data_IF_951050879748
#
_entry.id   IF_951050879748
#
_cell.length_a   1.000
_cell.length_b   1.000
_cell.length_c   1.000
_cell.angle_alpha   90.00
_cell.angle_beta   90.00
_cell.angle_gamma   90.00
#
_symmetry.space_group_name_H-M   'P 1'
#
loop_
_entity.id
_entity.type
_entity.pdbx_description
1 polymer ?
#
# COMPACT_ATOMS: atom_id res chain seq x y z
N UNK A 1 75.28 -3.03 19.61
CA UNK A 1 74.01 -2.58 19.30
C UNK A 1 73.79 -4.07 18.94
N UNK A 2 72.14 -4.93 19.07
CA UNK A 2 71.52 -5.75 19.06
C UNK A 2 70.42 -5.70 20.30
N UNK A 3 69.35 -4.80 19.92
CA UNK A 3 68.13 -5.20 21.07
C UNK A 3 67.29 -5.71 19.90
N UNK A 4 66.20 -6.74 20.89
CA UNK A 4 65.41 -7.18 20.23
C UNK A 4 64.24 -7.45 19.74
N UNK A 5 63.68 -7.68 18.06
CA UNK A 5 62.59 -6.82 17.45
C UNK A 5 61.02 -7.88 17.63
N UNK A 6 60.24 -7.99 18.44
CA UNK A 6 59.02 -7.88 18.85
C UNK A 6 57.77 -8.25 17.88
N UNK A 7 57.55 -9.59 18.21
CA UNK A 7 56.52 -10.19 18.05
C UNK A 7 55.09 -9.22 17.48
N UNK A 8 54.95 -9.22 16.30
CA UNK A 8 53.30 -7.84 16.11
C UNK A 8 52.79 -9.49 15.70
N UNK A 9 51.14 -8.92 16.49
CA UNK A 9 49.81 -9.93 16.20
C UNK A 9 49.56 -9.96 15.10
N UNK A 10 49.33 -11.23 14.18
CA UNK A 10 48.59 -11.34 13.61
C UNK A 10 47.26 -11.87 13.19
N UNK A 11 45.97 -10.28 13.58
CA UNK A 11 44.71 -10.96 13.93
C UNK A 11 44.88 -12.00 13.00
N UNK A 12 43.59 -13.61 13.24
CA UNK A 12 42.76 -14.23 12.68
C UNK A 12 41.76 -13.66 12.86
N UNK A 13 40.81 -13.74 11.39
CA UNK A 13 39.30 -12.65 11.33
C UNK A 13 38.67 -13.82 11.91
N UNK A 14 38.23 -13.30 13.07
CA UNK A 14 36.97 -13.98 13.76
C UNK A 14 35.55 -13.75 12.62
N UNK A 15 35.33 -14.96 12.70
CA UNK A 15 34.44 -16.30 11.86
C UNK A 15 32.87 -14.92 12.07
N UNK A 16 32.61 -14.30 11.03
CA UNK A 16 31.16 -13.47 11.31
C UNK A 16 29.79 -13.96 10.68
N UNK A 17 29.29 -15.08 11.08
CA UNK A 17 28.35 -15.75 10.19
C UNK A 17 26.79 -15.07 9.17
N UNK A 18 27.26 -13.62 9.42
CA UNK A 18 26.53 -12.47 8.40
C UNK A 18 26.99 -11.96 7.14
N UNK A 19 28.06 -12.35 6.99
CA UNK A 19 28.65 -11.46 5.71
C UNK A 19 28.65 -12.82 4.82
N UNK A 20 27.84 -12.33 3.24
CA UNK A 20 27.96 -13.46 2.29
C UNK A 20 29.66 -13.04 1.56
N UNK A 21 30.21 -14.67 1.53
CA UNK A 21 30.99 -15.11 0.89
C UNK A 21 30.75 -13.93 -0.86
N UNK A 22 31.53 -13.36 -1.04
CA UNK A 22 31.60 -12.89 -2.42
C UNK A 22 33.02 -12.93 -2.72
N UNK A 23 32.66 -13.54 -4.43
CA UNK A 23 33.36 -13.81 -5.35
C UNK A 23 34.98 -14.03 -5.10
N UNK A 24 34.92 -15.02 -4.88
CA UNK A 24 36.08 -16.11 -5.67
C UNK A 24 36.12 -16.47 -7.23
N UNK A 25 36.65 -15.47 -7.95
CA UNK A 25 36.70 -15.62 -9.42
C UNK A 25 36.93 -16.99 -9.78
N UNK A 26 36.20 -18.10 -10.62
CA UNK A 26 36.52 -19.19 -11.52
C UNK A 26 37.82 -19.78 -11.81
N UNK A 27 38.17 -20.49 -11.12
CA UNK A 27 38.86 -21.59 -10.32
C UNK A 27 37.93 -23.07 -11.15
N UNK A 28 37.80 -23.69 -11.97
CA UNK A 28 37.75 -24.35 -13.06
C UNK A 28 38.25 -25.95 -12.04
N UNK A 29 37.48 -25.88 -10.72
CA UNK A 29 37.05 -27.21 -10.27
C UNK A 29 36.85 -28.72 -11.14
N UNK A 30 38.09 -28.94 -11.96
CA UNK A 30 38.12 -30.29 -12.55
C UNK A 30 37.48 -31.52 -11.41
N UNK A 31 36.41 -31.14 -11.84
CA UNK A 31 35.12 -32.30 -11.82
C UNK A 31 35.43 -33.76 -12.70
N UNK A 32 36.47 -33.67 -13.20
CA UNK A 32 37.01 -35.21 -13.81
C UNK A 32 37.02 -36.14 -13.65
N UNK A 33 36.80 -36.93 -13.96
CA UNK A 33 36.79 -38.76 -13.65
C UNK A 33 36.36 -39.78 -12.72
N UNK A 34 35.43 -39.51 -12.07
CA UNK A 34 35.33 -40.80 -11.27
C UNK A 34 33.30 -40.61 -10.79
N UNK A 35 32.60 -39.48 -11.34
CA UNK A 35 31.39 -39.56 -10.99
C UNK A 35 30.05 -39.92 -12.17
N UNK A 36 30.97 -40.06 -13.49
CA UNK A 36 30.02 -40.32 -14.46
C UNK A 36 29.52 -41.82 -14.96
N UNK A 37 28.94 -42.21 -14.10
CA UNK A 37 28.08 -43.40 -14.01
C UNK A 37 26.49 -42.59 -13.44
N UNK A 38 26.16 -41.57 -13.33
CA UNK A 38 25.16 -40.90 -12.97
C UNK A 38 24.17 -40.97 -14.46
N UNK A 39 23.42 -41.94 -14.25
CA UNK A 39 21.92 -41.91 -15.49
C UNK A 39 21.69 -40.57 -15.67
N UNK A 40 21.36 -39.72 -16.49
CA UNK A 40 20.85 -38.17 -16.73
C UNK A 40 19.04 -38.74 -16.17
N UNK A 41 18.56 -39.71 -16.28
CA UNK A 41 17.40 -40.37 -16.60
C UNK A 41 17.39 -41.46 -16.62
N UNK A 42 16.23 -41.82 -15.41
CA UNK A 42 15.52 -42.90 -15.08
C UNK A 42 14.46 -43.46 -15.95
N UNK A 43 14.20 -44.00 -17.60
CA UNK A 43 12.89 -43.95 -17.68
C UNK A 43 11.67 -45.14 -16.89
N UNK A 44 10.64 -44.66 -17.15
CA UNK A 44 9.46 -46.02 -16.84
C UNK A 44 8.94 -47.05 -17.93
N UNK A 45 8.63 -47.87 -17.14
CA UNK A 45 8.11 -48.99 -17.92
C UNK A 45 7.45 -48.66 -19.36
N UNK A 46 6.56 -47.72 -19.77
CA UNK A 46 5.99 -47.27 -20.77
C UNK A 46 6.84 -46.65 -21.50
N UNK A 47 7.90 -45.64 -21.31
CA UNK A 47 8.49 -44.79 -21.89
C UNK A 47 9.63 -46.72 -22.63
N UNK A 48 10.09 -47.27 -21.91
CA UNK A 48 10.95 -48.16 -22.33
C UNK A 48 10.12 -49.53 -23.20
N UNK A 49 9.00 -49.40 -23.17
CA UNK A 49 8.37 -49.97 -24.28
C UNK A 49 8.00 -49.59 -25.20
N UNK A 50 7.93 -48.31 -25.04
CA UNK A 50 7.76 -47.16 -26.39
C UNK A 50 9.34 -47.31 -27.27
N UNK A 51 10.22 -46.93 -26.63
CA UNK A 51 11.17 -46.79 -27.51
C UNK A 51 11.65 -48.03 -28.13
N UNK A 52 11.54 -49.74 -27.34
CA UNK A 52 11.96 -50.69 -27.75
C UNK A 52 11.28 -50.53 -28.90
N UNK A 53 9.76 -50.68 -29.07
CA UNK A 53 9.13 -50.68 -30.03
C UNK A 53 9.41 -49.82 -31.38
N UNK A 54 9.55 -48.50 -30.74
CA UNK A 54 10.02 -47.18 -31.97
C UNK A 54 11.76 -47.44 -32.90
N UNK A 55 12.27 -48.18 -31.91
CA UNK A 55 13.95 -48.65 -32.28
C UNK A 55 13.73 -49.68 -33.33
N UNK A 56 12.98 -50.80 -32.96
CA UNK A 56 13.42 -52.36 -33.43
C UNK A 56 11.70 -52.26 -34.42
N UNK A 57 11.13 -51.86 -34.33
CA UNK A 57 9.88 -52.45 -35.30
C UNK A 57 9.78 -52.91 -35.23
N UNK A 58 9.42 -53.42 -36.40
CA UNK A 58 8.79 -55.06 -37.09
C UNK A 58 10.24 -55.69 -37.42
N UNK A 59 11.17 -54.90 -37.25
CA UNK A 59 12.78 -55.65 -37.61
C UNK A 59 12.87 -57.14 -36.40
N UNK A 60 12.58 -57.09 -35.40
CA UNK A 60 12.67 -58.25 -34.35
C UNK A 60 11.19 -59.17 -34.04
N UNK A 61 11.45 -60.23 -33.53
CA UNK A 61 10.21 -60.58 -33.28
C UNK A 61 9.59 -59.82 -31.95
N UNK A 62 8.35 -60.03 -31.70
CA UNK A 62 7.41 -60.15 -30.20
C UNK A 62 8.22 -60.19 -29.09
N UNK A 63 8.89 -61.64 -29.09
CA UNK A 63 8.87 -62.21 -27.68
C UNK A 63 10.78 -61.57 -27.55
N UNK A 64 11.37 -61.24 -28.73
CA UNK A 64 12.88 -60.27 -28.37
C UNK A 64 12.71 -59.16 -27.98
N UNK A 65 11.34 -58.45 -28.61
CA UNK A 65 11.21 -57.25 -27.96
C UNK A 65 10.78 -57.07 -26.61
N UNK A 66 9.98 -57.94 -26.23
CA UNK A 66 9.60 -58.25 -24.38
C UNK A 66 10.61 -58.46 -23.77
N UNK A 67 11.77 -59.29 -24.06
CA UNK A 67 12.78 -59.62 -23.55
C UNK A 67 13.70 -58.21 -23.62
N UNK A 68 14.04 -57.81 -24.53
CA UNK A 68 14.52 -56.26 -23.97
C UNK A 68 14.45 -55.49 -23.51
N UNK A 69 12.32 -55.36 -23.70
CA UNK A 69 11.97 -54.45 -22.59
C UNK A 69 12.05 -54.55 -20.87
N UNK A 70 11.94 -55.64 -20.64
CA UNK A 70 12.45 -56.64 -19.56
C UNK A 70 13.61 -56.30 -19.22
N UNK A 71 14.82 -56.66 -19.76
CA UNK A 71 16.02 -56.36 -19.28
C UNK A 71 16.73 -54.89 -19.15
N UNK A 72 15.81 -53.99 -19.87
CA UNK A 72 15.57 -52.66 -20.11
C UNK A 72 15.26 -52.27 -18.53
N UNK A 73 14.21 -52.60 -17.73
CA UNK A 73 13.58 -52.60 -17.38
C UNK A 73 14.59 -52.42 -15.48
N UNK A 74 15.26 -53.59 -15.60
CA UNK A 74 15.80 -54.18 -15.05
C UNK A 74 17.15 -53.31 -14.58
N UNK A 75 17.53 -52.42 -15.83
CA UNK A 75 18.76 -51.95 -15.82
C UNK A 75 18.43 -50.76 -15.03
N UNK A 76 17.06 -50.00 -15.79
CA UNK A 76 15.96 -48.81 -14.64
C UNK A 76 16.24 -48.97 -13.16
N UNK A 77 15.73 -49.97 -12.65
CA UNK A 77 15.00 -50.61 -11.75
C UNK A 77 16.66 -50.39 -10.82
N UNK A 78 18.38 -50.93 -11.46
CA UNK A 78 18.96 -50.68 -10.89
C UNK A 78 19.94 -49.31 -10.92
N UNK A 79 19.52 -49.12 -11.54
CA UNK A 79 19.94 -47.31 -11.39
C UNK A 79 19.14 -46.34 -10.61
N UNK A 80 17.74 -46.98 -10.12
CA UNK A 80 16.79 -46.06 -9.05
C UNK A 80 17.77 -46.51 -7.80
N UNK A 81 17.79 -48.10 -7.35
CA UNK A 81 18.44 -48.35 -6.56
C UNK A 81 19.70 -47.74 -6.07
N UNK A 82 20.82 -47.22 -7.06
CA UNK A 82 22.18 -47.04 -7.08
C UNK A 82 22.29 -45.45 -6.38
N UNK A 83 20.87 -44.60 -6.96
CA UNK A 83 20.52 -43.17 -6.91
C UNK A 83 19.99 -43.31 -4.87
N UNK A 84 19.09 -44.41 -4.87
CA UNK A 84 19.02 -44.30 -2.93
C UNK A 84 20.17 -44.83 -2.48
N UNK A 85 20.94 -45.36 -2.94
CA UNK A 85 22.61 -45.93 -2.12
C UNK A 85 23.13 -45.28 -1.87
N UNK A 86 23.45 -43.76 -2.67
CA UNK A 86 23.89 -42.29 -2.49
C UNK A 86 23.46 -41.59 -2.07
N UNK A 87 21.48 -41.84 -1.27
CA UNK A 87 21.30 -41.15 -0.19
C UNK A 87 21.35 -42.30 1.24
N UNK A 88 21.70 -43.22 1.19
CA UNK A 88 22.34 -44.09 2.57
C UNK A 88 23.84 -43.85 2.36
N UNK A 89 24.12 -43.91 1.83
CA UNK A 89 25.96 -43.42 1.97
C UNK A 89 25.73 -42.05 2.82
N UNK A 90 25.00 -40.97 2.47
CA UNK A 90 24.79 -39.87 3.14
C UNK A 90 24.20 -39.95 4.49
N UNK A 91 23.61 -40.48 4.87
CA UNK A 91 22.89 -40.78 6.22
C UNK A 91 23.98 -41.94 6.93
N UNK A 92 24.60 -42.36 6.56
CA UNK A 92 25.88 -43.41 6.82
C UNK A 92 26.95 -42.10 7.59
N UNK A 93 27.43 -41.47 6.37
CA UNK A 93 28.17 -40.59 7.14
C UNK A 93 28.03 -39.83 7.75
N UNK A 94 26.60 -38.76 8.08
CA UNK A 94 26.11 -37.99 8.94
C UNK A 94 26.25 -38.54 10.11
N UNK A 95 25.75 -39.76 10.42
CA UNK A 95 25.24 -40.62 11.68
C UNK A 95 26.89 -41.19 12.21
N UNK A 96 27.87 -41.03 11.28
CA UNK A 96 29.34 -41.36 11.51
C UNK A 96 29.87 -40.17 12.38
N UNK A 97 29.20 -38.73 11.62
CA UNK A 97 29.79 -37.71 12.16
C UNK A 97 29.58 -37.09 13.18
N UNK A 98 28.45 -37.81 13.28
CA UNK A 98 27.16 -37.17 14.42
C UNK A 98 28.30 -38.15 16.03
N UNK A 99 28.24 -39.33 15.81
CA UNK A 99 29.11 -40.34 16.75
C UNK A 99 30.27 -39.78 17.06
N UNK A 100 31.17 -39.61 16.24
CA UNK A 100 32.46 -39.23 16.70
C UNK A 100 32.52 -37.88 16.97
N UNK A 101 31.90 -36.96 16.83
CA UNK A 101 30.92 -35.61 17.57
C UNK A 101 31.11 -35.23 19.17
N UNK A 102 29.94 -36.80 19.20
CA UNK A 102 29.07 -36.73 20.48
C UNK A 102 29.80 -37.06 21.05
N UNK A 103 30.65 -38.00 20.88
CA UNK A 103 31.73 -38.40 21.85
C UNK A 103 32.69 -37.66 22.20
N UNK A 104 33.40 -36.49 21.18
CA UNK A 104 34.48 -36.49 21.88
C UNK A 104 33.61 -34.68 22.92
N UNK A 105 32.32 -34.10 22.20
CA UNK A 105 31.30 -33.19 23.18
C UNK A 105 31.42 -34.26 24.67
N UNK A 106 31.09 -35.50 24.75
CA UNK A 106 30.93 -35.94 25.66
C UNK A 106 32.45 -36.01 27.01
N UNK A 107 33.10 -36.17 26.67
CA UNK A 107 34.67 -36.54 26.41
C UNK A 107 35.59 -35.30 27.23
N UNK A 108 35.74 -34.30 26.57
CA UNK A 108 36.22 -33.11 26.48
C UNK A 108 35.56 -31.61 26.69
N UNK A 109 34.07 -31.84 27.12
CA UNK A 109 33.44 -30.65 26.70
C UNK A 109 32.58 -30.19 25.44
N UNK A 110 31.77 -29.44 25.42
CA UNK A 110 30.85 -29.38 24.70
C UNK A 110 31.30 -27.87 23.93
N UNK A 111 32.52 -28.02 22.76
CA UNK A 111 33.03 -26.78 22.53
C UNK A 111 33.24 -26.70 21.19
N UNK A 112 33.03 -25.35 20.65
CA UNK A 112 32.88 -25.39 18.72
C UNK A 112 34.30 -25.85 18.64
N UNK A 113 35.36 -25.60 19.78
CA UNK A 113 36.77 -26.32 19.41
C UNK A 113 36.72 -27.83 19.17
N UNK A 114 36.56 -28.30 20.16
CA UNK A 114 36.14 -29.52 19.99
C UNK A 114 35.30 -30.35 19.01
N UNK A 115 34.10 -29.69 18.50
CA UNK A 115 33.50 -29.97 17.30
C UNK A 115 34.14 -30.42 16.30
N UNK A 116 35.16 -28.87 15.91
CA UNK A 116 35.46 -28.75 14.79
C UNK A 116 36.65 -29.73 15.02
N UNK A 117 37.90 -30.02 15.69
CA UNK A 117 38.61 -31.33 15.57
C UNK A 117 37.97 -32.79 15.72
N UNK A 118 36.75 -32.69 16.21
CA UNK A 118 36.01 -34.29 16.17
C UNK A 118 35.53 -34.47 14.51
N UNK A 119 35.28 -33.18 13.74
CA UNK A 119 35.06 -33.42 12.78
C UNK A 119 36.21 -33.34 11.54
N UNK A 120 36.96 -32.41 11.75
CA UNK A 120 38.32 -32.90 11.07
C UNK A 120 39.14 -34.19 10.79
N UNK A 121 39.21 -34.73 12.06
CA UNK A 121 39.36 -36.04 12.49
C UNK A 121 38.41 -37.37 11.44
N UNK A 122 36.99 -37.29 11.57
CA UNK A 122 36.22 -37.56 10.86
C UNK A 122 36.60 -37.45 9.31
N UNK A 123 36.82 -36.22 8.62
CA UNK A 123 37.09 -35.87 7.66
C UNK A 123 38.52 -36.83 7.16
N UNK A 124 39.58 -36.87 7.44
CA UNK A 124 40.37 -37.70 7.50
C UNK A 124 41.00 -39.03 7.41
N UNK A 125 39.90 -39.33 8.29
CA UNK A 125 39.59 -41.08 8.54
C UNK A 125 38.85 -41.54 7.04
N UNK A 126 37.71 -40.86 6.43
CA UNK A 126 36.84 -40.88 5.31
C UNK A 126 37.67 -40.72 4.13
N UNK A 127 38.77 -39.76 4.11
CA UNK A 127 39.54 -39.80 3.48
C UNK A 127 41.15 -40.50 3.02
N UNK A 128 41.54 -40.83 4.08
CA UNK A 128 41.86 -42.21 4.42
C UNK A 128 41.16 -43.43 3.94
N UNK A 129 40.27 -43.91 4.51
CA UNK A 129 39.85 -45.26 4.58
C UNK A 129 39.18 -45.52 3.23
N UNK A 130 38.59 -44.27 2.39
CA UNK A 130 37.49 -44.25 1.52
C UNK A 130 38.13 -43.84 0.17
N UNK A 131 39.56 -42.85 0.35
CA UNK A 131 39.70 -42.21 -0.72
C UNK A 131 38.45 -41.06 -1.07
N UNK A 132 37.61 -40.52 -0.46
CA UNK A 132 36.95 -39.70 -0.87
C UNK A 132 37.38 -38.32 -0.17
N UNK A 133 37.55 -36.96 -0.48
CA UNK A 133 37.54 -35.74 -0.44
C UNK A 133 36.96 -35.17 0.40
N UNK A 134 36.95 -34.45 1.34
CA UNK A 134 36.26 -33.74 2.51
C UNK A 134 35.20 -33.26 1.64
N UNK A 135 35.55 -32.32 0.55
CA UNK A 135 34.08 -31.15 0.28
C UNK A 135 33.14 -32.74 -0.88
N UNK A 136 33.60 -34.06 -1.48
CA UNK A 136 32.39 -34.94 -1.52
C UNK A 136 31.61 -35.73 -0.38
N UNK A 137 32.45 -35.60 0.50
CA UNK A 137 31.76 -36.11 1.67
C UNK A 137 30.53 -35.04 2.34
N UNK A 138 30.85 -33.78 1.96
CA UNK A 138 30.20 -32.74 2.64
C UNK A 138 28.96 -32.62 1.79
N UNK A 139 29.04 -32.78 0.16
CA UNK A 139 27.79 -32.98 -0.76
C UNK A 139 26.78 -34.49 -0.13
N UNK A 140 27.77 -35.65 -0.26
CA UNK A 140 26.70 -36.45 0.49
C UNK A 140 26.22 -36.37 1.55
N UNK A 141 26.39 -35.86 2.64
CA UNK A 141 25.63 -35.87 3.87
C UNK A 141 24.53 -34.75 3.45
N UNK A 142 25.22 -33.43 2.94
CA UNK A 142 24.53 -32.45 2.84
C UNK A 142 23.00 -32.41 1.73
N UNK A 143 23.35 -33.37 0.67
CA UNK A 143 22.26 -33.99 -0.08
C UNK A 143 21.26 -34.27 1.21
N UNK A 144 22.10 -35.91 1.82
CA UNK A 144 21.04 -36.74 2.17
C UNK A 144 20.29 -35.70 3.16
N UNK A 145 20.64 -35.03 4.00
CA UNK A 145 20.17 -34.11 4.82
C UNK A 145 18.97 -33.15 3.97
N UNK A 146 18.96 -33.15 2.93
CA UNK A 146 18.20 -32.19 2.51
C UNK A 146 16.91 -32.73 1.06
N UNK A 147 17.39 -34.17 0.85
CA UNK A 147 16.53 -34.96 -0.36
C UNK A 147 16.12 -35.78 0.56
N UNK A 148 16.55 -36.56 1.62
CA UNK A 148 16.49 -37.60 2.26
C UNK A 148 14.62 -37.82 2.35
N UNK A 149 13.95 -36.82 2.93
CA UNK A 149 12.35 -37.17 3.43
C UNK A 149 11.69 -36.75 1.58
N UNK A 150 12.55 -36.31 0.65
CA UNK A 150 11.52 -36.30 -0.76
C UNK A 150 11.62 -37.54 -1.97
N UNK A 151 10.95 -38.13 -1.80
CA UNK A 151 10.99 -39.62 -2.83
C UNK A 151 11.36 -39.45 -3.97
N UNK A 152 10.52 -38.16 -4.70
CA UNK A 152 10.54 -37.52 -6.16
C UNK A 152 11.77 -36.82 -6.32
N UNK A 153 12.37 -36.01 -5.13
CA UNK A 153 13.45 -35.85 -5.75
C UNK A 153 14.96 -36.74 -5.83
N UNK A 154 14.74 -37.67 -4.56
CA UNK A 154 15.45 -38.99 -5.02
C UNK A 154 15.64 -40.18 -6.24
N UNK A 155 14.62 -39.67 -6.77
CA UNK A 155 14.14 -41.04 -7.96
C UNK A 155 14.76 -39.92 -9.42
N UNK A 156 14.52 -38.60 -9.53
CA UNK A 156 14.90 -37.84 -10.50
C UNK A 156 16.10 -36.94 -10.18
N UNK A 157 16.72 -36.93 -8.97
CA UNK A 157 17.50 -36.19 -9.43
C UNK A 157 18.83 -36.92 -9.44
N UNK A 158 20.09 -36.38 -10.09
CA UNK A 158 21.26 -36.74 -9.99
C UNK A 158 21.68 -36.19 -8.65
N UNK A 159 23.04 -37.49 -8.30
CA UNK A 159 23.97 -36.41 -6.85
C UNK A 159 24.28 -35.37 -7.13
N UNK A 160 24.64 -34.82 -8.90
CA UNK A 160 25.26 -33.52 -9.25
C UNK A 160 24.29 -32.16 -8.97
N UNK A 161 22.63 -32.24 -9.66
CA UNK A 161 21.67 -32.00 -9.66
C UNK A 161 21.27 -31.26 -8.00
N UNK A 162 21.14 -32.50 -7.43
CA UNK A 162 21.10 -32.36 -5.63
C UNK A 162 22.42 -31.25 -5.03
N UNK A 163 23.28 -31.28 -5.62
CA UNK A 163 24.20 -30.29 -5.16
C UNK A 163 24.32 -29.08 -5.36
N UNK A 164 23.82 -28.88 -6.94
CA UNK A 164 23.45 -27.51 -7.07
C UNK A 164 22.14 -27.09 -6.53
N UNK A 165 21.51 -28.01 -5.43
CA UNK A 165 20.09 -27.56 -4.87
C UNK A 165 20.40 -27.57 -3.59
N UNK A 166 21.36 -28.30 -2.99
CA UNK A 166 21.48 -27.94 -1.42
C UNK A 166 21.17 -27.14 -1.04
N UNK A 167 21.20 -25.46 -1.70
CA UNK A 167 21.32 -24.40 -0.84
C UNK A 167 20.55 -23.49 -1.28
N UNK A 168 19.54 -24.27 -1.94
CA UNK A 168 18.17 -23.15 -3.15
C UNK A 168 17.01 -23.23 -2.39
N UNK A 169 16.01 -22.91 -2.16
CA UNK A 169 15.01 -22.78 -1.47
C UNK A 169 13.83 -23.99 -2.36
N UNK A 170 12.58 -24.66 -1.11
CA UNK A 170 12.24 -25.23 -1.62
C UNK A 170 11.51 -25.16 -2.86
N UNK A 171 11.10 -24.07 -3.50
CA UNK A 171 10.20 -23.54 -4.18
C UNK A 171 11.04 -23.67 -5.44
N UNK A 172 12.20 -23.38 -5.63
CA UNK A 172 13.26 -23.54 -6.58
C UNK A 172 13.58 -24.92 -7.21
N UNK A 173 13.61 -25.80 -5.61
CA UNK A 173 14.00 -27.41 -6.06
C UNK A 173 13.02 -27.70 -6.89
N UNK A 174 11.43 -27.54 -6.20
CA UNK A 174 9.97 -27.96 -6.87
C UNK A 174 9.76 -27.40 -8.19
N UNK A 175 10.21 -26.17 -8.62
CA UNK A 175 10.24 -26.10 -10.25
C UNK A 175 11.72 -26.84 -10.95
N UNK A 176 12.65 -26.86 -10.34
CA UNK A 176 13.33 -28.10 -11.12
C UNK A 176 13.35 -29.37 -11.09
N UNK A 177 12.28 -29.81 -10.37
CA UNK A 177 12.02 -31.22 -10.17
C UNK A 177 10.79 -30.89 -11.28
N UNK A 178 9.52 -30.21 -11.52
CA UNK A 178 8.80 -30.12 -12.50
C UNK A 178 9.43 -30.05 -13.90
N UNK A 179 10.72 -29.44 -13.97
CA UNK A 179 11.19 -28.81 -15.11
C UNK A 179 11.66 -30.33 -15.49
N UNK A 180 12.23 -31.05 -14.63
CA UNK A 180 13.14 -32.42 -14.84
C UNK A 180 12.04 -33.79 -14.82
N UNK A 181 10.94 -33.52 -15.18
CA UNK A 181 10.02 -34.39 -14.95
C UNK A 181 9.32 -33.75 -16.30
N UNK A 182 9.04 -32.97 -16.91
CA UNK A 182 8.61 -32.80 -18.47
C UNK A 182 9.75 -32.88 -19.21
N UNK A 183 11.30 -32.66 -18.76
CA UNK A 183 12.11 -33.09 -19.55
C UNK A 183 13.29 -33.45 -18.97
N UNK A 184 13.33 -34.97 -19.04
CA UNK A 184 14.44 -35.40 -18.22
C UNK A 184 15.96 -35.13 -18.06
N UNK A 185 16.19 -34.91 -19.51
CA UNK A 185 17.53 -34.58 -20.06
C UNK A 185 17.82 -33.49 -19.98
N UNK A 186 17.42 -32.53 -18.87
CA UNK A 186 18.25 -31.65 -18.46
C UNK A 186 19.47 -31.18 -18.50
N UNK A 187 19.84 -30.85 -19.14
CA UNK A 187 21.64 -29.99 -18.72
C UNK A 187 21.62 -29.62 -17.79
N UNK A 188 22.68 -29.67 -17.13
CA UNK A 188 23.52 -28.84 -15.89
C UNK A 188 23.45 -27.20 -16.03
N UNK A 189 24.05 -27.01 -17.08
CA UNK A 189 23.81 -25.44 -17.95
C UNK A 189 22.32 -25.07 -17.71
N UNK A 190 21.26 -25.85 -17.84
CA UNK A 190 19.71 -25.13 -17.79
C UNK A 190 18.87 -25.63 -17.08
N UNK A 191 19.59 -26.72 -15.85
CA UNK A 191 19.20 -26.69 -14.34
C UNK A 191 19.38 -25.63 -13.50
N UNK A 192 20.75 -24.96 -14.06
CA UNK A 192 21.37 -23.38 -13.79
C UNK A 192 20.52 -22.14 -14.27
N UNK A 193 20.03 -22.21 -15.17
CA UNK A 193 19.67 -20.90 -15.98
C UNK A 193 17.71 -21.06 -15.49
N UNK A 194 17.13 -22.47 -15.16
CA UNK A 194 16.06 -22.67 -14.43
C UNK A 194 16.53 -21.65 -13.03
N UNK A 195 17.36 -21.99 -12.18
CA UNK A 195 17.37 -21.35 -11.19
C UNK A 195 17.51 -19.90 -11.00
N UNK A 196 18.69 -19.81 -11.91
CA UNK A 196 18.36 -18.13 -11.65
C UNK A 196 17.10 -17.58 -12.21
N UNK A 197 16.54 -18.02 -13.40
CA UNK A 197 15.54 -17.53 -13.19
C UNK A 197 14.22 -16.99 -12.15
N UNK A 198 14.10 -18.49 -11.45
CA UNK A 198 13.25 -18.46 -10.61
C UNK A 198 13.94 -17.07 -9.45
N UNK A 199 15.03 -17.48 -8.85
CA UNK A 199 15.68 -16.32 -8.28
C UNK A 199 15.18 -15.15 -8.62
N UNK A 200 14.85 -14.27 -9.73
CA UNK A 200 15.16 -12.63 -10.56
C UNK A 200 13.31 -13.12 -10.33
N UNK A 201 12.33 -14.12 -10.71
CA UNK A 201 10.80 -13.36 -10.55
C UNK A 201 10.92 -13.60 -9.03
N UNK A 202 11.77 -14.21 -7.96
CA UNK A 202 11.22 -14.23 -6.26
C UNK A 202 11.28 -12.70 -5.92
N UNK A 203 12.45 -12.26 -6.80
CA UNK A 203 13.23 -10.96 -6.45
C UNK A 203 12.17 -9.70 -6.86
N UNK A 204 11.32 -9.91 -8.02
CA UNK A 204 10.58 -9.28 -8.35
C UNK A 204 9.39 -9.64 -7.61
N UNK A 205 8.61 -10.48 -7.25
CA UNK A 205 8.05 -10.55 -6.59
C UNK A 205 7.82 -9.83 -5.43
N UNK A 206 9.32 -9.77 -4.70
CA UNK A 206 9.57 -9.15 -3.31
C UNK A 206 8.87 -7.79 -2.99
N UNK A 207 10.01 -7.17 -4.18
CA UNK A 207 9.91 -6.03 -4.64
C UNK A 207 8.47 -5.21 -4.77
N UNK A 208 7.85 -5.96 -5.59
CA UNK A 208 6.28 -5.86 -5.62
C UNK A 208 5.95 -6.19 -4.17
N UNK A 209 6.08 -7.01 -3.34
CA UNK A 209 5.30 -7.11 -2.40
C UNK A 209 5.49 -5.77 -1.03
N UNK A 210 6.76 -5.00 -1.30
CA UNK A 210 7.28 -4.10 -0.48
C UNK A 210 6.66 -2.60 -0.80
N UNK A 211 6.61 -2.63 -2.20
CA UNK A 211 5.67 -1.34 -2.92
C UNK A 211 3.95 -1.98 -2.43
N UNK A 212 3.56 -2.93 -2.56
CA UNK A 212 2.35 -2.96 -1.91
C UNK A 212 2.42 -2.71 -0.41
N UNK A 213 2.70 -2.92 0.06
CA UNK A 213 2.82 -2.83 1.61
C UNK A 213 3.08 -1.52 1.95
N UNK A 214 3.69 -0.57 1.05
CA UNK A 214 4.01 0.71 1.09
C UNK A 214 2.79 1.61 1.08
N UNK A 215 2.05 1.27 -0.17
CA UNK A 215 0.49 1.54 -0.63
C UNK A 215 -0.27 1.44 0.96
N UNK A 216 -0.26 0.45 1.47
CA UNK A 216 -1.22 0.32 2.27
C UNK A 216 -0.79 0.60 3.28
N UNK A 217 0.16 0.98 4.13
CA UNK A 217 0.62 1.70 4.92
C UNK A 217 0.20 3.19 4.72
N UNK A 218 0.69 3.83 3.82
CA UNK A 218 -0.10 5.25 3.10
C UNK A 218 -1.78 5.29 2.68
N UNK A 219 -2.14 4.33 2.35
CA UNK A 219 -4.18 3.98 2.43
C UNK A 219 -4.54 4.10 4.06
N UNK A 220 -3.69 3.11 4.95
CA UNK A 220 -4.31 3.38 6.27
C UNK A 220 -3.46 4.72 7.26
N UNK A 221 -2.41 5.50 6.73
CA UNK A 221 -2.41 6.88 6.92
C UNK A 221 -3.50 7.82 7.04
N UNK A 222 -3.84 7.90 5.58
CA UNK A 222 -5.22 8.61 4.88
C UNK A 222 -6.69 8.78 5.34
N UNK A 223 -6.82 7.05 5.68
CA UNK A 223 -7.62 6.31 6.79
C UNK A 223 -8.09 6.70 8.22
N UNK A 224 -6.53 6.80 8.81
CA UNK A 224 -6.61 7.37 10.29
C UNK A 224 -6.73 8.91 10.44
N UNK A 225 -5.95 9.59 9.18
CA UNK A 225 -6.23 10.97 8.98
C UNK A 225 -8.02 11.31 8.38
N UNK A 226 -8.57 10.57 7.56
CA UNK A 226 -10.14 11.28 7.60
C UNK A 226 -10.93 11.04 8.44
N UNK A 227 -10.31 9.47 9.18
CA UNK A 227 -11.03 9.59 10.98
C UNK A 227 -11.09 10.59 12.07
N UNK A 228 -10.08 11.31 12.12
CA UNK A 228 -9.54 12.19 12.59
C UNK A 228 -10.13 13.39 12.11
N UNK A 229 -10.54 13.95 11.04
CA UNK A 229 -11.40 14.69 10.69
C UNK A 229 -12.59 14.67 10.43
N UNK A 230 -12.94 13.62 10.56
CA UNK A 230 -14.69 13.18 10.51
C UNK A 230 -15.05 13.32 12.34
N UNK A 231 -14.55 13.02 12.88
CA UNK A 231 -13.97 13.62 14.78
C UNK A 231 -14.33 14.65 15.03
N UNK A 232 -13.51 15.48 14.36
CA UNK A 232 -13.37 17.08 14.25
C UNK A 232 -14.88 17.60 13.71
N UNK A 233 -15.32 16.93 12.56
CA UNK A 233 -16.58 17.77 11.74
C UNK A 233 -17.85 17.54 12.97
N UNK A 234 -17.49 16.40 13.32
CA UNK A 234 -18.91 15.65 14.09
C UNK A 234 -18.66 16.71 15.96
N UNK A 235 -17.61 17.08 16.16
CA UNK A 235 -17.74 17.81 17.14
C UNK A 235 -18.18 19.63 17.16
N UNK A 236 -17.63 20.02 15.83
CA UNK A 236 -18.14 21.23 15.20
C UNK A 236 -19.22 21.09 15.13
N UNK A 237 -19.64 20.03 14.34
CA UNK A 237 -21.36 20.45 13.79
C UNK A 237 -22.29 19.85 15.50
N UNK A 238 -22.05 19.68 16.55
CA UNK A 238 -22.14 19.35 17.71
C UNK A 238 -22.55 20.59 18.55
N UNK A 239 -21.45 21.55 18.10
CA UNK A 239 -21.21 23.44 18.56
C UNK A 239 -21.68 24.48 18.22
N UNK A 240 -22.14 24.31 16.90
CA UNK A 240 -22.66 24.92 15.46
C UNK A 240 -24.32 24.33 16.42
N UNK A 241 -24.93 23.39 16.59
CA UNK A 241 -26.23 22.87 16.61
C UNK A 241 -26.84 23.79 18.18
N UNK A 242 -25.46 23.57 19.18
CA UNK A 242 -25.49 24.21 20.36
C UNK A 242 -25.59 25.56 20.20
N UNK A 243 -25.21 26.18 19.76
CA UNK A 243 -25.26 27.91 19.19
C UNK A 243 -26.38 28.03 18.79
N UNK A 244 -26.58 27.49 17.89
CA UNK A 244 -28.09 27.51 16.87
C UNK A 244 -29.19 27.64 17.96
N UNK A 245 -29.07 26.74 18.93
CA UNK A 245 -30.41 26.58 20.13
C UNK A 245 -30.33 27.58 21.12
N UNK A 246 -28.65 28.34 21.48
CA UNK A 246 -28.90 29.46 22.47
C UNK A 246 -29.23 30.46 21.48
N UNK A 247 -28.74 30.91 20.31
CA UNK A 247 -29.35 31.72 19.68
C UNK A 247 -31.13 32.36 19.28
N UNK A 248 -31.64 30.55 18.97
CA UNK A 248 -33.00 30.25 19.03
C UNK A 248 -33.60 31.05 20.22
N UNK A 249 -32.99 30.62 21.37
CA UNK A 249 -33.57 31.22 22.69
C UNK A 249 -33.22 32.44 22.96
N UNK A 250 -32.03 33.12 22.48
CA UNK A 250 -32.25 34.64 22.49
C UNK A 250 -33.24 35.41 22.06
N UNK A 251 -33.47 34.81 20.72
CA UNK A 251 -34.33 35.06 19.93
C UNK A 251 -35.72 35.55 20.04
N UNK A 252 -36.19 34.27 20.91
CA UNK A 252 -37.49 34.07 21.60
C UNK A 252 -37.51 35.11 22.34
N UNK A 253 -36.86 35.23 23.14
CA UNK A 253 -36.21 36.44 24.64
C UNK A 253 -36.93 37.80 23.85
N UNK A 254 -36.04 38.09 22.93
CA UNK A 254 -36.27 39.18 22.50
C UNK A 254 -37.54 39.67 21.71
N UNK A 255 -37.92 38.32 21.30
CA UNK A 255 -39.51 38.72 20.45
C UNK A 255 -40.69 38.82 21.71
N UNK A 256 -40.26 37.94 22.65
CA UNK A 256 -41.13 38.68 23.76
C UNK A 256 -40.69 39.93 24.38
N UNK A 257 -39.89 40.42 24.87
CA UNK A 257 -39.60 41.76 25.13
C UNK A 257 -40.48 42.86 24.24
N UNK A 258 -40.11 42.44 22.53
CA UNK A 258 -40.74 43.17 21.33
C UNK A 258 -42.47 42.93 21.94
N UNK A 259 -42.94 42.46 21.72
CA UNK A 259 -44.43 41.81 22.16
C UNK A 259 -45.17 42.98 23.40
N UNK A 260 -44.30 42.77 24.50
CA UNK A 260 -44.27 43.52 26.08
C UNK A 260 -44.14 45.10 25.41
N UNK A 261 -42.95 45.60 24.43
CA UNK A 261 -42.95 46.49 24.20
C UNK A 261 -44.39 47.36 23.21
N UNK A 262 -44.71 46.53 22.34
CA UNK A 262 -45.72 46.96 21.33
C UNK A 262 -47.12 46.85 22.05
N UNK A 263 -47.21 46.57 23.62
CA UNK A 263 -47.91 46.68 24.48
C UNK A 263 -48.22 47.47 25.23
N UNK A 264 -47.13 47.89 25.62
CA UNK A 264 -46.87 49.14 26.19
C UNK A 264 -47.46 50.25 25.48
N UNK A 265 -46.71 50.50 24.21
CA UNK A 265 -46.98 51.68 23.25
C UNK A 265 -48.20 51.50 22.84
N UNK A 266 -48.99 50.15 22.50
CA UNK A 266 -50.65 50.36 23.12
C UNK A 266 -51.70 51.23 23.87
N UNK A 267 -51.22 51.04 24.73
CA UNK A 267 -51.90 51.36 25.86
C UNK A 267 -51.56 53.03 26.08
N UNK A 268 -50.19 53.59 25.95
CA UNK A 268 -49.98 54.56 25.84
C UNK A 268 -50.34 55.23 24.51
N UNK A 269 -50.83 54.69 23.51
CA UNK A 269 -51.52 55.24 22.64
C UNK A 269 -53.08 55.87 23.25
N UNK A 270 -54.07 54.51 23.82
CA UNK A 270 -54.93 54.53 24.10
C UNK A 270 -55.37 55.85 25.30
N UNK A 271 -54.40 55.92 25.94
CA UNK A 271 -54.37 57.07 27.10
C UNK A 271 -53.78 58.49 26.42
N UNK A 272 -53.17 58.45 24.97
CA UNK A 272 -52.96 59.42 24.44
C UNK A 272 -54.67 60.23 23.98
N UNK A 273 -55.11 58.91 23.36
CA UNK A 273 -55.90 59.01 22.40
C UNK A 273 -57.51 59.76 24.10
N UNK A 274 -57.33 59.38 24.89
CA UNK A 274 -58.27 59.11 26.05
C UNK A 274 -57.98 61.13 26.52
N UNK A 275 -56.55 61.41 26.63
CA UNK A 275 -56.58 62.73 26.94
C UNK A 275 -56.74 63.69 26.23
N UNK A 276 -56.82 63.15 24.69
CA UNK A 276 -57.02 64.15 23.66
C UNK A 276 -58.52 64.22 23.69
N UNK A 277 -59.71 63.08 24.02
CA UNK A 277 -60.94 63.83 24.12
C UNK A 277 -60.86 64.82 25.42
N UNK A 278 -59.88 64.27 26.38
CA UNK A 278 -60.43 65.78 27.77
C UNK A 278 -60.14 66.38 27.09
N UNK A 279 -58.74 66.90 26.40
CA UNK A 279 -58.20 68.82 25.71
C UNK A 279 -59.56 68.79 25.05
N UNK A 280 -60.21 68.23 24.14
CA UNK A 280 -61.13 68.61 23.16
C UNK A 280 -62.29 69.28 23.84
N UNK A 281 -62.86 68.05 24.93
CA UNK A 281 -63.86 68.48 26.03
C UNK A 281 -63.64 69.48 26.55
N UNK A 282 -62.76 69.84 27.44
CA UNK A 282 -62.03 71.03 28.23
C UNK A 282 -62.01 72.18 27.31
N UNK A 283 -61.32 72.19 25.78
CA UNK A 283 -61.85 73.30 24.75
C UNK A 283 -63.22 73.89 24.42
N UNK A 284 -63.56 72.77 24.34
CA UNK A 284 -65.00 72.88 23.91
C UNK A 284 -66.29 73.77 25.41
N UNK A 285 -65.64 73.39 26.31
CA UNK A 285 -66.20 73.82 27.75
C UNK A 285 -65.27 75.28 27.77
N UNK A 286 -64.18 75.28 27.47
CA UNK A 286 -63.63 76.88 27.78
C UNK A 286 -63.92 78.11 26.16
N UNK A 287 -64.62 77.35 25.10
CA UNK A 287 -65.29 77.92 24.19
C UNK A 287 -66.87 78.62 24.76
N UNK A 288 -67.54 77.72 25.65
CA UNK A 288 -68.74 77.68 25.93
C UNK A 288 -68.48 78.57 27.36
N UNK A 289 -67.25 78.78 27.63
CA UNK A 289 -67.24 79.60 29.12
C UNK A 289 -66.78 81.00 28.23
N UNK A 290 -66.21 81.38 26.96
CA UNK A 290 -65.20 82.08 26.30
C UNK A 290 -67.31 82.94 26.03
N UNK A 291 -68.06 81.96 25.52
CA UNK A 291 -69.39 82.71 24.87
C UNK A 291 -69.73 83.26 26.25
N UNK A 292 -70.31 83.24 27.54
CA UNK A 292 -70.26 83.54 28.67
C UNK A 292 -69.80 84.79 28.97
N UNK A 293 -68.73 85.11 28.51
CA UNK A 293 -67.91 86.30 29.03
C UNK A 293 -68.34 87.67 28.62
N UNK A 294 -68.74 88.65 28.87
CA UNK A 294 -68.99 89.99 28.38
C UNK A 294 -67.32 90.72 28.42
N UNK A 295 -67.13 91.22 27.07
CA UNK A 295 -65.65 91.74 26.97
C UNK A 295 -64.91 92.06 27.93
N UNK A 296 -63.62 92.09 28.56
CA UNK A 296 -62.63 93.21 29.27
C UNK A 296 -61.05 93.09 28.35
N UNK A 297 -61.06 93.89 26.87
CA UNK A 297 -59.74 93.87 26.24
C UNK A 297 -58.04 94.16 27.67
N UNK A 298 -57.62 93.11 27.04
CA UNK A 298 -56.24 93.47 27.61
C UNK A 298 -55.15 93.01 26.53
N UNK A 299 -54.24 93.94 25.86
CA UNK A 299 -53.28 93.71 25.26
C UNK A 299 -52.07 92.92 26.18
N UNK A 300 -51.94 92.26 25.44
CA UNK A 300 -50.60 91.78 26.16
C UNK A 300 -49.67 90.76 24.54
N UNK A 301 -48.78 91.98 25.07
CA UNK A 301 -47.39 91.87 23.62
C UNK A 301 -46.75 90.68 23.92
N UNK A 302 -46.05 89.90 22.98
CA UNK A 302 -44.99 89.32 22.85
C UNK A 302 -44.93 87.56 22.27
N UNK A 303 -44.22 87.46 21.73
CA UNK A 303 -44.36 85.63 21.06
C UNK A 303 -43.91 85.13 22.06
N UNK A 304 -44.94 84.07 22.12
CA UNK A 304 -44.74 82.79 23.71
C UNK A 304 -43.88 81.58 23.31
N UNK A 305 -42.93 81.40 24.38
CA UNK A 305 -42.25 80.45 24.40
C UNK A 305 -42.57 79.28 23.96
N UNK A 306 -43.83 78.61 23.60
CA UNK A 306 -44.38 77.83 23.04
C UNK A 306 -43.94 77.40 21.28
N UNK A 307 -43.73 78.73 20.73
CA UNK A 307 -43.35 78.73 19.25
C UNK A 307 -41.86 78.01 19.64
N UNK A 308 -41.33 78.59 20.58
CA UNK A 308 -39.33 78.07 20.43
C UNK A 308 -39.72 77.30 20.82
N UNK A 309 -40.64 76.37 21.44
CA UNK A 309 -40.49 74.46 21.97
C UNK A 309 -40.70 73.88 20.76
N UNK A 310 -42.19 74.29 20.20
CA UNK A 310 -42.16 73.45 18.80
C UNK A 310 -41.15 73.61 17.93
N UNK A 311 -40.06 74.64 18.09
CA UNK A 311 -39.40 74.79 16.61
C UNK A 311 -38.06 73.49 16.91
N UNK A 312 -37.68 73.99 18.18
CA UNK A 312 -37.22 73.14 18.75
C UNK A 312 -37.25 71.62 19.27
N UNK A 313 -38.19 71.74 18.74
CA UNK A 313 -38.48 70.06 18.65
C UNK A 313 -39.14 69.55 17.28
N UNK A 314 -39.54 70.66 16.79
CA UNK A 314 -39.07 70.11 14.63
C UNK A 314 -37.65 70.08 14.78
N UNK A 315 -36.66 70.81 15.00
CA UNK A 315 -35.62 70.81 14.43
C UNK A 315 -34.93 69.58 15.18
N UNK A 316 -35.17 68.89 16.45
CA UNK A 316 -34.96 67.65 17.05
C UNK A 316 -35.29 66.58 16.11
N UNK A 317 -36.73 67.07 15.54
CA UNK A 317 -36.80 65.34 14.25
C UNK A 317 -36.00 65.19 13.27
N UNK A 318 -35.99 67.26 12.67
CA UNK A 318 -35.40 67.11 11.52
C UNK A 318 -34.25 66.46 11.87
N UNK A 319 -33.20 66.64 12.92
CA UNK A 319 -31.86 66.34 13.54
C UNK A 319 -31.77 64.70 12.78
N UNK A 320 -32.63 63.90 13.74
CA UNK A 320 -33.10 62.50 13.92
C UNK A 320 -33.07 62.28 12.36
N UNK A 321 -34.50 62.18 12.05
CA UNK A 321 -34.39 62.61 10.53
C UNK A 321 -33.23 62.27 9.33
N UNK A 322 -32.45 63.29 9.50
CA UNK A 322 -31.32 63.34 8.77
C UNK A 322 -30.20 62.33 9.25
N UNK A 323 -29.90 61.61 10.94
CA UNK A 323 -29.33 61.00 11.14
C UNK A 323 -29.53 59.54 10.43
N UNK A 324 -30.94 59.39 10.85
CA UNK A 324 -31.92 58.09 10.27
C UNK A 324 -31.40 57.96 9.12
N UNK A 325 -31.94 59.01 7.81
CA UNK A 325 -31.82 58.70 6.62
C UNK A 325 -29.87 58.45 5.89
N UNK A 326 -28.79 59.15 6.78
CA UNK A 326 -27.31 59.01 6.70
C UNK A 326 -27.16 57.66 7.24
N UNK A 327 -28.01 56.92 8.25
CA UNK A 327 -27.84 55.41 8.06
C UNK A 327 -28.36 54.92 7.81
N UNK A 328 -29.16 54.76 7.13
CA UNK A 328 -30.22 53.97 5.93
C UNK A 328 -29.55 54.36 4.66
N UNK A 329 -28.78 55.28 4.36
CA UNK A 329 -27.41 55.44 3.44
C UNK A 329 -26.63 54.20 2.91
N UNK A 330 -26.23 54.19 4.47
CA UNK A 330 -24.75 53.45 4.92
C UNK A 330 -24.69 52.34 4.81
N UNK A 331 -25.88 51.84 5.33
CA UNK A 331 -26.29 50.38 5.54
C UNK A 331 -26.73 49.98 4.38
N UNK A 332 -27.39 51.10 2.82
CA UNK A 332 -27.65 50.59 1.49
C UNK A 332 -26.13 49.83 0.95
N UNK A 333 -25.36 51.24 1.36
CA UNK A 333 -24.05 51.39 0.33
C UNK A 333 -23.11 49.75 1.22
N UNK A 334 -23.54 49.32 2.26
CA UNK A 334 -23.23 48.01 3.07
C UNK A 334 -23.50 46.78 2.25
N UNK A 335 -25.01 46.39 2.66
CA UNK A 335 -25.73 45.98 2.01
C UNK A 335 -25.58 45.58 0.45
N UNK A 336 -25.57 46.37 -0.93
CA UNK A 336 -24.51 46.50 -2.15
C UNK A 336 -23.14 45.99 -1.92
N UNK A 337 -22.39 46.46 -0.95
CA UNK A 337 -21.44 45.56 -1.02
C UNK A 337 -21.35 44.29 -0.69
N UNK A 338 -22.18 43.77 -0.17
CA UNK A 338 -22.18 42.66 0.15
C UNK A 338 -22.74 41.55 -0.42
N UNK A 339 -23.56 42.10 -1.26
CA UNK A 339 -24.00 41.63 -2.09
C UNK A 339 -23.17 41.28 -3.47
N UNK A 340 -22.60 42.40 -3.83
CA UNK A 340 -20.99 41.95 -4.91
C UNK A 340 -20.47 41.14 -4.83
N UNK A 341 -20.18 41.25 -3.31
CA UNK A 341 -18.83 40.02 -2.85
C UNK A 341 -19.41 38.68 -2.39
N UNK A 342 -20.78 38.52 -2.30
CA UNK A 342 -21.55 37.61 -2.66
C UNK A 342 -22.08 36.57 -3.86
N UNK A 343 -21.91 37.68 -4.79
CA UNK A 343 -21.91 37.32 -6.27
C UNK A 343 -20.64 36.95 -7.08
N UNK A 344 -19.31 37.23 -6.05
CA UNK A 344 -18.29 37.53 -6.95
C UNK A 344 -18.40 35.86 -6.00
N UNK A 345 -18.36 35.29 -4.90
CA UNK A 345 -17.82 33.96 -3.72
C UNK A 345 -19.16 33.01 -4.64
N UNK A 346 -20.01 33.03 -5.18
CA UNK A 346 -20.70 32.56 -6.14
C UNK A 346 -20.48 31.99 -7.25
N UNK A 347 -19.82 33.14 -7.89
CA UNK A 347 -19.35 32.61 -9.37
C UNK A 347 -17.69 31.45 -9.01
N UNK A 348 -17.09 32.03 -8.25
CA UNK A 348 -16.39 30.97 -7.64
C UNK A 348 -16.39 30.19 -7.32
N UNK A 349 -17.64 29.08 -6.67
CA UNK A 349 -18.05 27.87 -6.55
C UNK A 349 -18.51 27.89 -7.37
N UNK A 350 -19.00 28.12 -8.39
CA UNK A 350 -19.97 27.51 -9.42
C UNK A 350 -18.35 27.17 -10.74
N UNK A 351 -17.57 28.09 -10.82
CA UNK A 351 -16.72 27.77 -11.36
C UNK A 351 -15.54 26.23 -10.36
N UNK A 352 -15.45 26.40 -9.56
CA UNK A 352 -14.93 24.99 -8.89
C UNK A 352 -15.45 23.80 -8.98
N UNK A 353 -16.88 23.88 -8.66
CA UNK A 353 -17.58 22.58 -9.27
C UNK A 353 -17.51 22.73 -10.62
N UNK A 354 -17.71 23.41 -11.51
CA UNK A 354 -17.67 22.70 -13.02
C UNK A 354 -16.60 21.70 -13.12
N UNK A 355 -15.14 22.50 -12.31
CA UNK A 355 -14.06 22.02 -12.39
C UNK A 355 -14.27 20.65 -12.20
N UNK A 356 -14.44 20.59 -10.86
CA UNK A 356 -14.77 19.28 -10.29
C UNK A 356 -15.87 18.38 -10.65
N UNK A 357 -16.27 18.77 -11.51
CA UNK A 357 -17.26 17.75 -12.51
C UNK A 357 -16.53 17.15 -13.49
N UNK A 358 -15.60 18.20 -14.49
CA UNK A 358 -14.88 17.54 -15.87
C UNK A 358 -13.83 16.54 -14.96
N UNK A 359 -13.73 16.67 -13.88
CA UNK A 359 -12.31 15.89 -13.17
C UNK A 359 -13.00 14.50 -12.81
N UNK A 360 -14.34 14.81 -12.09
CA UNK A 360 -14.87 13.43 -11.91
C UNK A 360 -15.54 12.84 -13.59
N UNK A 361 -15.80 13.06 -14.19
CA UNK A 361 -16.04 12.75 -15.92
C UNK A 361 -14.92 12.07 -16.40
N UNK A 362 -13.63 12.95 -16.45
CA UNK A 362 -11.98 12.46 -16.83
C UNK A 362 -11.89 10.83 -16.03
N UNK A 363 -12.20 11.22 -14.93
CA UNK A 363 -11.88 9.92 -14.01
C UNK A 363 -13.20 8.58 -14.57
N UNK A 364 -13.72 8.83 -15.06
CA UNK A 364 -14.82 7.93 -15.46
C UNK A 364 -14.54 7.32 -16.79
N UNK A 365 -14.10 8.40 -17.33
CA UNK A 365 -13.87 7.75 -18.59
C UNK A 365 -12.22 6.90 -19.39
N UNK A 366 -11.67 7.64 -17.75
CA UNK A 366 -10.09 6.85 -18.11
C UNK A 366 -10.78 5.44 -17.12
N UNK A 367 -11.54 5.40 -16.24
CA UNK A 367 -12.26 3.80 -15.89
C UNK A 367 -12.44 3.44 -16.73
N UNK A 368 -13.53 3.32 -17.70
CA UNK A 368 -13.97 3.14 -19.36
C UNK A 368 -12.80 2.39 -19.55
N UNK A 369 -11.76 3.26 -19.91
CA UNK A 369 -10.52 3.27 -20.93
C UNK A 369 -10.00 1.86 -20.44
N UNK A 370 -9.38 2.24 -19.17
CA UNK A 370 -8.68 1.01 -18.57
C UNK A 370 -9.59 -0.55 -18.81
N UNK A 371 -10.62 -0.64 -18.72
CA UNK A 371 -11.46 -1.62 -18.88
C UNK A 371 -11.03 -2.53 -20.26
N UNK A 372 -10.93 -1.56 -21.00
CA UNK A 372 -10.88 -1.64 -22.42
C UNK A 372 -10.18 -2.43 -23.01
N UNK A 373 -9.12 -1.55 -22.05
CA UNK A 373 -7.33 -2.08 -22.46
C UNK A 373 -6.85 -3.10 -21.83
N UNK A 374 -7.81 -3.98 -20.38
CA UNK A 374 -7.17 -4.87 -20.15
C UNK A 374 -8.24 -6.12 -20.66
N UNK A 375 -9.03 -5.70 -20.98
CA UNK A 375 -9.96 -6.81 -22.01
C UNK A 375 -9.21 -7.11 -23.31
N UNK A 376 -8.40 -6.32 -23.86
CA UNK A 376 -7.78 -5.64 -25.11
C UNK A 376 -6.41 -6.93 -24.86
N UNK A 377 -6.24 -6.41 -24.32
CA UNK A 377 -4.44 -7.04 -23.72
C UNK A 377 -4.19 -8.18 -23.38
N UNK A 378 -5.87 -8.88 -22.55
CA UNK A 378 -6.30 -10.22 -22.41
C UNK A 378 -6.13 -10.93 -23.77
N UNK A 379 -6.77 -10.52 -24.83
CA UNK A 379 -7.38 -11.12 -26.09
C UNK A 379 -5.91 -11.31 -26.67
N UNK A 380 -5.22 -9.99 -27.01
CA UNK A 380 -3.89 -10.47 -27.73
C UNK A 380 -2.75 -11.01 -27.04
N UNK A 381 -3.25 -11.59 -25.75
CA UNK A 381 -2.32 -12.57 -24.98
C UNK A 381 -2.82 -13.87 -24.86
N UNK A 382 -4.26 -14.06 -25.13
CA UNK A 382 -4.53 -15.32 -24.83
C UNK A 382 -4.34 -15.82 -26.47
N UNK A 383 -4.32 -14.99 -27.07
CA UNK A 383 -4.45 -14.96 -28.97
C UNK A 383 -3.31 -15.88 -29.54
N UNK A 384 -1.88 -15.97 -28.62
CA UNK A 384 -0.72 -15.91 -28.94
C UNK A 384 0.08 -14.88 -30.34
N UNK A 385 -0.63 -14.43 -30.58
CA UNK A 385 -0.32 -13.25 -31.89
C UNK A 385 0.08 -11.81 -31.24
N UNK A 386 1.39 -11.71 -29.76
CA UNK A 386 1.87 -10.34 -29.07
C UNK A 386 2.33 -9.64 -30.35
N UNK A 387 3.52 -10.39 -31.05
CA UNK A 387 4.16 -9.73 -32.02
C UNK A 387 3.76 -8.59 -32.66
N UNK A 388 2.70 -8.58 -33.63
CA UNK A 388 2.28 -7.56 -34.40
C UNK A 388 2.04 -6.19 -34.10
N UNK A 389 1.88 -6.22 -32.34
CA UNK A 389 1.38 -5.49 -31.59
C UNK A 389 2.17 -4.76 -30.60
N UNK A 390 3.61 -5.50 -30.47
CA UNK A 390 4.61 -4.75 -29.73
C UNK A 390 4.57 -3.50 -29.43
N UNK A 391 4.84 -3.08 -30.45
CA UNK A 391 5.05 -2.04 -30.90
C UNK A 391 4.60 -0.48 -30.52
N UNK A 392 2.45 -0.90 -30.75
CA UNK A 392 1.07 -0.23 -30.17
C UNK A 392 1.42 -0.41 -28.89
N UNK A 393 1.69 -1.53 -28.38
CA UNK A 393 1.81 -1.67 -26.74
C UNK A 393 2.61 -0.56 -26.25
N UNK A 394 4.40 -0.47 -26.56
CA UNK A 394 5.11 0.08 -26.36
C UNK A 394 5.03 2.17 -26.40
N UNK A 395 4.49 2.11 -27.75
CA UNK A 395 3.90 3.69 -27.76
C UNK A 395 2.73 4.08 -27.00
N UNK A 396 1.73 2.61 -25.80
CA UNK A 396 0.94 3.38 -25.11
C UNK A 396 1.49 3.38 -24.07
N UNK A 397 2.60 2.54 -23.90
CA UNK A 397 3.45 2.80 -22.17
C UNK A 397 3.66 4.16 -22.25
N UNK A 398 5.29 4.70 -23.14
CA UNK A 398 5.18 6.01 -23.48
C UNK A 398 4.23 6.97 -23.08
N UNK A 399 2.84 6.80 -23.99
CA UNK A 399 2.06 7.78 -23.61
C UNK A 399 1.61 7.92 -22.15
N UNK A 400 1.14 6.91 -21.75
CA UNK A 400 0.71 6.54 -20.27
C UNK A 400 2.18 6.86 -19.34
N UNK A 401 3.49 6.95 -19.77
CA UNK A 401 4.82 6.93 -18.96
C UNK A 401 4.61 9.22 -18.87
N UNK A 402 4.42 9.33 -19.87
CA UNK A 402 4.28 10.84 -20.23
C UNK A 402 2.93 11.23 -19.13
N UNK A 403 1.84 10.74 -19.30
CA UNK A 403 0.80 11.25 -18.84
C UNK A 403 0.80 11.22 -17.03
N UNK A 404 1.64 9.98 -16.93
CA UNK A 404 2.19 9.90 -15.27
C UNK A 404 2.60 11.00 -14.80
N UNK A 405 3.84 11.34 -15.29
CA UNK A 405 4.54 12.84 -15.04
C UNK A 405 3.84 13.83 -14.92
N UNK A 406 2.78 14.35 -15.39
CA UNK A 406 1.72 15.65 -15.87
C UNK A 406 0.85 14.95 -14.79
N UNK A 407 0.54 14.41 -14.38
CA UNK A 407 -0.28 14.16 -13.56
C UNK A 407 0.57 14.10 -11.90
N UNK A 408 1.64 13.65 -11.46
CA UNK A 408 2.48 13.58 -10.64
C UNK A 408 3.10 15.46 -10.38
N UNK A 409 3.05 16.24 -11.69
CA UNK A 409 3.84 17.64 -11.68
C UNK A 409 2.31 18.07 -11.26
N UNK A 410 1.34 17.97 -12.21
CA UNK A 410 -0.18 18.35 -10.93
C UNK A 410 -0.38 18.59 -9.93
N UNK A 411 0.13 17.52 -9.28
CA UNK A 411 -0.82 16.73 -7.99
C UNK A 411 0.60 17.35 -6.80
N UNK A 412 1.73 17.77 -7.23
CA UNK A 412 2.65 18.07 -6.43
C UNK A 412 2.59 20.22 -6.66
N UNK A 413 1.58 20.09 -7.36
CA UNK A 413 1.18 22.05 -7.71
C UNK A 413 -0.26 22.26 -6.82
N UNK A 414 -0.69 21.30 -6.56
CA UNK A 414 -2.05 21.46 -5.54
C UNK A 414 -1.45 21.23 -4.47
#
# INVERSE_FOLDING_TARGET
>A
MSHPKALQNTNEPEFDPTVPEGDDNGADLSADESTSLAFAHVPDESEISHTVRQFFGNEIPESLRAIIASESNEIAHSTRKILEEHMRIGGILFNLRSRIESHFAASQGDTRHVRNKAAHLFYRYVEKAFRKKQDTVKVYIRSYLRFSTNAGAVEMLTITDMQMLVSQDDEVIDAVLAAKKENPDLSKREVKKIIESYKTKLAEKDASLDVVKSRLSEIVGQLDDARNENQYLIEETKHLRLQIEQDKEKNKKTMVDLDGAHRSVSTMHTEISRLERERDTLLRQLAEAANRVQSKEVMVSGPSENIKHLQEAADGLMKQVREATSQMESLQAEVASLEERRKQQLAEIDSKEAIERHIRELMDDFGSFMQKYKTTQLLVTAGGSVAPFANLFAAFADHVGTFHQELLAAANAA
#
